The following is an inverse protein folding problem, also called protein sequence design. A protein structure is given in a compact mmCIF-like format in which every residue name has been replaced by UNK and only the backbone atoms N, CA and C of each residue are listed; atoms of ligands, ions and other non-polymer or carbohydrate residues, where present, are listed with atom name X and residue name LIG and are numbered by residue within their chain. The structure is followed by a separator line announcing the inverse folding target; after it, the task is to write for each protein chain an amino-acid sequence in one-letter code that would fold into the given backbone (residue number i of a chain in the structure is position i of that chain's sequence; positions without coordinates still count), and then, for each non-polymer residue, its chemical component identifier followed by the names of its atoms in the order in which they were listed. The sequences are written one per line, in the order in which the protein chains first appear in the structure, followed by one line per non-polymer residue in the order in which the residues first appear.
data_IF_961137702187
#
_entry.id   IF_961137702187
#
_cell.length_a   1.000
_cell.length_b   1.000
_cell.length_c   1.000
_cell.angle_alpha   90.00
_cell.angle_beta   90.00
_cell.angle_gamma   90.00
#
_symmetry.space_group_name_H-M   'P 1'
#
loop_
_entity.id
_entity.type
_entity.pdbx_description
1 polymer ?
#
# COMPACT_ATOMS: atom_id res chain seq x y z
N UNK A 1 34.62 0.30 -23.04
CA UNK A 1 34.20 1.49 -22.31
C UNK A 1 34.00 1.44 -20.62
N UNK A 2 34.11 2.57 -20.44
CA UNK A 2 35.16 2.47 -18.82
C UNK A 2 33.32 3.71 -17.72
N UNK A 3 33.26 2.58 -17.00
CA UNK A 3 32.26 3.03 -15.72
C UNK A 3 32.52 4.51 -15.46
N UNK A 4 31.85 5.22 -15.57
CA UNK A 4 32.45 6.76 -14.54
C UNK A 4 31.76 6.40 -13.43
N UNK A 5 32.98 6.44 -12.50
CA UNK A 5 32.69 5.93 -10.80
C UNK A 5 32.70 7.74 -10.18
N UNK A 6 31.76 7.90 -9.61
CA UNK A 6 31.36 9.58 -8.87
C UNK A 6 32.59 9.41 -8.03
N UNK A 7 33.49 10.32 -7.75
CA UNK A 7 34.19 10.96 -7.13
C UNK A 7 33.86 10.20 -5.26
N UNK A 8 32.57 10.50 -4.83
CA UNK A 8 32.53 10.13 -3.46
C UNK A 8 31.91 8.61 -3.16
N UNK A 9 32.03 7.94 -4.19
CA UNK A 9 31.73 6.12 -3.95
C UNK A 9 33.23 5.56 -3.15
N UNK A 10 34.21 6.70 -3.24
CA UNK A 10 35.42 5.88 -2.42
C UNK A 10 35.44 6.39 -0.65
N UNK A 11 34.04 7.17 -0.17
CA UNK A 11 34.38 7.42 0.71
C UNK A 11 32.86 6.42 1.60
N UNK A 12 32.58 5.13 1.75
CA UNK A 12 31.64 4.53 2.42
C UNK A 12 30.48 4.99 2.80
N UNK A 13 29.75 5.76 1.96
CA UNK A 13 28.52 6.09 1.24
C UNK A 13 27.67 5.00 1.01
N UNK A 14 27.37 4.36 2.06
CA UNK A 14 25.67 3.38 1.73
C UNK A 14 25.06 4.24 0.80
N UNK A 15 24.54 3.16 -0.14
CA UNK A 15 23.96 3.21 -1.35
C UNK A 15 22.76 4.06 -1.24
N UNK A 16 22.33 4.29 -2.58
CA UNK A 16 21.24 5.15 -2.59
C UNK A 16 20.36 4.83 -1.86
N UNK A 17 20.22 5.29 -0.11
CA UNK A 17 19.30 5.33 0.43
C UNK A 17 17.86 6.35 0.14
N UNK A 18 16.65 5.85 0.31
CA UNK A 18 15.69 6.50 -0.14
C UNK A 18 15.29 7.41 1.46
N UNK A 19 14.50 8.49 0.85
CA UNK A 19 14.25 9.42 2.00
C UNK A 19 13.18 9.08 2.45
N UNK A 20 13.59 9.36 3.69
CA UNK A 20 12.63 8.84 5.01
C UNK A 20 11.33 9.51 4.86
N UNK A 21 11.66 10.72 4.76
CA UNK A 21 10.76 12.22 5.42
C UNK A 21 9.42 11.94 3.99
N UNK A 22 10.01 11.50 2.74
CA UNK A 22 8.79 11.00 1.35
C UNK A 22 8.39 9.96 1.73
N UNK A 23 9.00 8.60 2.31
CA UNK A 23 8.03 7.44 2.70
C UNK A 23 7.15 8.14 3.53
N UNK A 24 7.32 8.66 5.26
CA UNK A 24 6.69 9.02 5.86
C UNK A 24 5.19 9.86 4.91
N UNK A 25 5.81 10.89 4.57
CA UNK A 25 4.38 11.38 3.43
C UNK A 25 3.77 10.78 2.56
N UNK A 26 4.41 9.75 1.68
CA UNK A 26 3.49 8.66 0.90
C UNK A 26 2.79 7.98 2.19
N UNK A 27 3.01 7.18 3.21
CA UNK A 27 2.57 6.36 4.15
C UNK A 27 1.10 7.32 4.78
N UNK A 28 1.30 8.77 4.76
CA UNK A 28 -0.02 9.47 5.73
C UNK A 28 -0.72 9.69 4.55
N UNK A 29 -0.17 10.01 2.94
CA UNK A 29 -1.00 9.91 1.74
C UNK A 29 -1.92 8.52 1.93
N UNK A 30 -1.38 7.48 1.69
CA UNK A 30 -2.07 6.35 1.75
C UNK A 30 -2.95 6.20 2.80
N UNK A 31 -2.90 6.43 3.73
CA UNK A 31 -3.79 6.48 5.33
C UNK A 31 -4.92 7.42 5.22
N UNK A 32 -4.66 9.02 4.77
CA UNK A 32 -5.71 10.00 4.66
C UNK A 32 -6.85 9.29 3.51
N UNK A 33 -6.18 9.03 2.15
CA UNK A 33 -7.53 8.38 1.20
C UNK A 33 -8.39 7.67 2.28
N UNK A 34 -8.00 6.35 2.42
CA UNK A 34 -8.96 5.58 3.22
C UNK A 34 -9.80 5.97 4.08
N UNK A 35 -9.09 7.14 5.00
CA UNK A 35 -9.89 7.89 6.19
C UNK A 35 -10.94 8.80 5.93
N UNK A 36 -10.78 9.53 4.68
CA UNK A 36 -11.18 10.76 4.11
C UNK A 36 -12.40 10.32 3.10
N UNK A 37 -11.97 9.56 2.43
CA UNK A 37 -12.98 8.68 1.45
C UNK A 37 -14.41 8.58 1.78
N UNK A 38 -15.17 8.31 3.26
CA UNK A 38 -16.46 8.18 3.64
C UNK A 38 -16.97 9.87 3.49
N UNK A 39 -15.74 11.00 4.03
CA UNK A 39 -16.42 12.31 4.18
C UNK A 39 -16.44 12.61 2.52
N UNK A 40 -15.92 12.35 1.78
CA UNK A 40 -16.17 12.63 0.31
C UNK A 40 -17.30 11.94 -0.53
N UNK A 41 -17.77 10.53 0.23
CA UNK A 41 -19.00 10.46 -0.60
C UNK A 41 -20.51 11.15 0.24
N UNK A 42 -20.25 11.62 1.37
CA UNK A 42 -21.08 12.54 2.17
C UNK A 42 -20.89 13.54 1.28
N UNK A 43 -20.32 14.48 1.05
CA UNK A 43 -20.41 15.81 0.31
C UNK A 43 -21.24 15.76 -1.28
N UNK A 44 -21.03 14.51 -1.71
CA UNK A 44 -21.71 14.79 -2.77
C UNK A 44 -23.39 15.17 -2.77
N UNK A 45 -23.96 15.64 -3.27
CA UNK A 45 -25.42 16.22 -2.73
C UNK A 45 -26.25 14.93 -3.96
N UNK A 46 -25.91 14.86 -5.04
CA UNK A 46 -26.62 14.77 -6.18
C UNK A 46 -27.12 12.88 -6.04
N UNK A 47 -28.41 12.01 -6.08
CA UNK A 47 -28.36 10.65 -6.03
C UNK A 47 -27.72 9.81 -6.78
N UNK A 48 -27.62 9.20 -6.43
CA UNK A 48 -27.02 7.61 -7.15
C UNK A 48 -26.99 7.43 -7.86
N UNK A 49 -26.42 7.33 -9.67
CA UNK A 49 -27.35 7.11 -10.91
C UNK A 49 -28.04 8.37 -11.48
N UNK A 50 -27.73 9.30 -10.47
CA UNK A 50 -28.75 10.89 -11.58
C UNK A 50 -27.93 11.32 -12.51
N UNK A 51 -28.41 11.63 -13.72
CA UNK A 51 -27.48 12.62 -14.39
C UNK A 51 -26.41 13.65 -13.87
N UNK A 52 -26.93 14.43 -12.86
CA UNK A 52 -26.08 15.54 -11.71
C UNK A 52 -24.75 15.07 -11.18
N UNK A 53 -24.43 13.72 -10.87
CA UNK A 53 -23.67 12.99 -10.55
C UNK A 53 -22.68 12.93 -11.49
N UNK A 54 -22.73 12.92 -12.68
CA UNK A 54 -21.35 12.89 -13.93
C UNK A 54 -20.58 13.91 -13.83
N UNK A 55 -20.71 15.14 -13.31
CA UNK A 55 -19.97 16.09 -13.14
C UNK A 55 -19.88 16.71 -11.87
N UNK A 56 -20.27 16.09 -10.55
CA UNK A 56 -19.75 16.12 -9.40
C UNK A 56 -18.22 16.58 -8.99
N UNK A 57 -18.04 17.69 -8.82
CA UNK A 57 -16.37 17.86 -8.51
C UNK A 57 -15.74 16.69 -7.63
N UNK A 58 -16.67 16.76 -6.58
CA UNK A 58 -16.17 15.61 -5.78
C UNK A 58 -15.95 14.65 -6.05
N UNK A 59 -17.12 13.86 -6.97
CA UNK A 59 -16.41 12.09 -6.91
C UNK A 59 -15.85 12.46 -8.34
N UNK A 60 -15.40 13.50 -9.38
CA UNK A 60 -13.94 13.43 -10.18
C UNK A 60 -12.96 13.59 -9.12
N UNK A 61 -12.62 14.12 -8.40
CA UNK A 61 -11.66 14.20 -7.18
C UNK A 61 -11.09 12.57 -6.41
N UNK A 62 -12.44 11.95 -5.94
CA UNK A 62 -12.52 10.59 -6.06
C UNK A 62 -11.78 9.91 -6.67
N UNK A 63 -12.28 10.10 -7.90
CA UNK A 63 -11.67 9.06 -8.99
C UNK A 63 -10.07 8.91 -8.96
N UNK A 64 -9.29 9.79 -8.11
CA UNK A 64 -7.85 9.80 -8.40
C UNK A 64 -7.54 8.76 -7.74
N UNK A 65 -8.77 8.34 -6.52
CA UNK A 65 -8.20 7.37 -5.57
C UNK A 65 -7.69 6.31 -6.31
N UNK A 66 -8.30 5.56 -7.44
CA UNK A 66 -8.11 4.62 -7.87
C UNK A 66 -6.50 3.93 -8.57
N UNK A 67 -6.45 5.34 -8.80
CA UNK A 67 -4.90 5.48 -9.63
C UNK A 67 -3.76 5.87 -8.06
N UNK A 68 -4.21 6.35 -7.23
CA UNK A 68 -3.11 6.75 -6.22
C UNK A 68 -2.74 5.73 -5.37
N UNK A 69 -3.59 4.89 -4.85
CA UNK A 69 -3.40 4.19 -4.18
C UNK A 69 -2.42 2.97 -4.54
N UNK A 70 -2.51 2.44 -6.13
CA UNK A 70 -1.53 1.46 -6.37
C UNK A 70 -0.04 1.97 -6.59
N UNK A 71 0.10 3.23 -7.11
CA UNK A 71 1.19 4.57 -7.88
C UNK A 71 1.78 4.12 -5.79
N UNK A 72 0.93 5.06 -4.91
CA UNK A 72 1.99 4.65 -3.83
C UNK A 72 2.44 3.78 -2.68
N UNK A 73 1.36 2.63 -2.68
CA UNK A 73 1.73 1.21 -2.22
C UNK A 73 3.09 0.23 -3.17
N UNK A 74 3.14 0.76 -4.19
CA UNK A 74 4.62 0.18 -5.13
C UNK A 74 5.52 1.06 -4.33
N UNK A 75 5.44 2.42 -4.54
CA UNK A 75 6.50 3.28 -4.13
C UNK A 75 6.42 2.92 -2.61
N UNK A 76 6.18 2.55 -1.69
CA UNK A 76 6.77 2.30 -0.39
C UNK A 76 7.06 0.87 -0.17
N UNK A 77 6.74 0.38 -1.15
CA UNK A 77 7.37 -1.51 -1.12
C UNK A 77 8.19 -1.64 -1.47
N UNK A 78 8.57 -1.16 -2.61
CA UNK A 78 10.45 -0.93 -3.09
C UNK A 78 11.03 -0.08 -2.31
N UNK A 79 10.54 1.01 -1.93
CA UNK A 79 11.07 1.70 -0.48
C UNK A 79 11.70 0.73 0.88
N UNK A 80 10.34 0.26 0.91
CA UNK A 80 11.08 -0.79 2.22
C UNK A 80 11.92 -2.21 1.86
N UNK A 81 11.71 -2.50 0.63
CA UNK A 81 12.59 -3.55 0.43
C UNK A 81 14.23 -2.62 0.05
N UNK A 82 14.33 -2.23 -0.71
CA UNK A 82 15.80 -1.16 -0.76
C UNK A 82 16.26 -1.11 0.81
N UNK A 83 15.52 -0.35 1.75
CA UNK A 83 16.18 -0.25 2.56
C UNK A 83 16.26 -1.33 3.83
N UNK A 84 15.36 -2.10 3.36
CA UNK A 84 15.37 -3.79 4.38
C UNK A 84 16.88 -4.50 3.38
N UNK A 85 16.81 -4.32 2.35
CA UNK A 85 17.90 -5.19 2.18
C UNK A 85 19.29 -4.49 2.50
N UNK A 86 19.45 -2.99 2.43
CA UNK A 86 20.71 -2.10 3.05
C UNK A 86 21.32 -2.51 4.34
N UNK A 87 20.03 -2.66 5.14
CA UNK A 87 20.30 -2.98 6.74
C UNK A 87 19.87 -4.15 7.13
N UNK A 88 20.29 -5.25 6.54
CA UNK A 88 20.46 -6.94 7.17
C UNK A 88 19.15 -7.12 7.28
N UNK A 89 18.16 -7.17 6.92
CA UNK A 89 16.89 -7.34 7.35
C UNK A 89 15.61 -6.71 8.29
N UNK A 90 16.59 -5.59 8.94
CA UNK A 90 15.61 -5.15 10.16
C UNK A 90 14.66 -4.86 9.97
N UNK A 91 13.46 -5.23 8.85
CA UNK A 91 12.07 -5.20 8.95
C UNK A 91 11.49 -6.70 9.24
N UNK A 92 12.51 -7.08 9.76
CA UNK A 92 11.83 -9.02 9.91
C UNK A 92 11.97 -8.89 11.35
N UNK A 93 12.64 -7.97 12.11
CA UNK A 93 13.04 -7.99 13.52
C UNK A 93 12.28 -7.19 14.28
N UNK A 94 11.56 -5.72 13.87
CA UNK A 94 11.28 -5.09 14.15
C UNK A 94 9.87 -4.88 13.79
N UNK A 95 8.80 -5.30 12.55
CA UNK A 95 7.57 -5.22 11.84
C UNK A 95 6.93 -5.78 12.77
N UNK A 96 5.63 -5.58 13.24
CA UNK A 96 5.14 -6.87 13.26
C UNK A 96 3.96 -6.91 11.88
N UNK A 97 2.63 -7.53 12.53
CA UNK A 97 2.03 -8.40 11.05
C UNK A 97 0.98 -7.14 10.98
N UNK A 98 0.41 -7.04 9.56
CA UNK A 98 -0.21 -6.06 8.97
C UNK A 98 -1.40 -6.51 8.18
N UNK A 99 -1.46 -8.01 8.34
CA UNK A 99 -2.58 -8.43 7.94
C UNK A 99 -2.94 -10.13 7.77
N UNK A 100 -3.36 -10.67 6.70
CA UNK A 100 -3.22 -12.24 6.16
C UNK A 100 -2.89 -12.51 4.90
N UNK A 101 -2.30 -13.51 4.97
CA UNK A 101 -1.93 -14.46 3.70
C UNK A 101 -2.60 -15.57 3.49
N UNK A 102 -3.14 -15.72 2.64
CA UNK A 102 -3.39 -17.46 1.75
C UNK A 102 -2.55 -17.40 0.61
N UNK A 103 -1.55 -18.39 1.21
CA UNK A 103 -0.47 -18.88 0.32
C UNK A 103 -1.04 -19.63 -1.24
N UNK A 104 -2.18 -20.76 -0.60
CA UNK A 104 -2.82 -21.16 -1.51
C UNK A 104 -4.16 -20.91 -1.84
N UNK A 105 -4.93 -20.42 -2.74
CA UNK A 105 -6.20 -20.54 -2.51
C UNK A 105 -7.00 -21.55 -2.77
N UNK A 106 -6.19 -22.93 -2.72
CA UNK A 106 -7.50 -24.22 -3.10
C UNK A 106 -7.00 -24.90 -1.50
N UNK A 107 -6.50 -24.09 -0.47
CA UNK A 107 -6.57 -24.30 0.62
C UNK A 107 -6.53 -23.28 1.31
N UNK A 108 -7.89 -22.55 1.26
CA UNK A 108 -8.00 -21.24 2.25
C UNK A 108 -8.33 -21.18 3.72
N UNK A 109 -8.55 -22.28 4.38
CA UNK A 109 -7.99 -22.79 5.77
C UNK A 109 -6.25 -22.25 5.83
N UNK A 110 -5.65 -22.53 5.23
CA UNK A 110 -4.57 -22.43 5.75
C UNK A 110 -3.80 -20.68 5.65
N UNK A 111 -4.16 -19.90 6.27
CA UNK A 111 -4.34 -18.46 6.44
C UNK A 111 -3.25 -18.42 7.25
N UNK A 112 -2.01 -17.30 6.83
CA UNK A 112 -1.35 -17.39 8.12
C UNK A 112 -1.19 -15.92 8.07
N UNK A 113 -0.49 -15.04 9.21
CA UNK A 113 -0.29 -13.49 9.35
C UNK A 113 0.61 -13.07 8.56
N UNK A 114 0.32 -12.01 8.33
CA UNK A 114 1.47 -11.56 7.00
C UNK A 114 1.94 -9.85 7.56
N UNK A 115 3.40 -10.24 7.67
CA UNK A 115 4.56 -9.39 8.11
C UNK A 115 4.94 -8.20 7.01
N UNK A 116 4.91 -7.19 8.22
CA UNK A 116 5.17 -5.93 6.73
C UNK A 116 6.31 -6.39 5.66
N UNK A 117 7.03 -7.10 5.94
CA UNK A 117 8.43 -7.77 4.57
C UNK A 117 7.38 -8.45 3.86
N UNK A 118 6.55 -9.10 4.07
CA UNK A 118 5.70 -10.26 3.15
C UNK A 118 4.68 -9.57 2.39
N UNK A 119 3.89 -8.37 3.37
CA UNK A 119 3.52 -7.28 2.55
C UNK A 119 4.08 -6.55 1.52
N UNK A 120 5.04 -6.11 1.46
CA UNK A 120 6.00 -5.41 0.82
C UNK A 120 6.25 -5.67 -0.27
N UNK A 121 6.70 -7.33 -0.34
CA UNK A 121 6.61 -8.30 -1.31
C UNK A 121 5.51 -8.65 -2.43
N UNK A 122 4.19 -9.01 -1.15
CA UNK A 122 2.75 -9.00 -1.96
C UNK A 122 2.64 -8.20 -2.82
N UNK A 123 2.67 -6.55 -2.34
CA UNK A 123 2.21 -5.50 -3.22
C UNK A 123 3.16 -5.40 -4.81
N UNK A 124 4.70 -5.77 -4.43
CA UNK A 124 5.19 -5.37 -5.79
C UNK A 124 4.78 -6.89 -6.76
N UNK A 125 4.76 -8.16 -6.21
CA UNK A 125 4.41 -9.50 -7.58
C UNK A 125 2.76 -9.18 -7.67
N UNK A 126 1.68 -8.45 -7.19
CA UNK A 126 -0.07 -8.48 -6.89
C UNK A 126 0.35 -8.59 -8.29
N UNK A 127 -0.62 -9.41 -9.53
CA UNK A 127 -0.95 -9.29 -10.35
C UNK A 127 -2.52 -8.29 -10.50
N UNK A 128 -3.11 -8.18 -9.11
CA UNK A 128 -4.56 -7.41 -9.26
C UNK A 128 -4.76 -7.08 -7.31
N UNK A 129 -5.03 -5.73 -7.00
CA UNK A 129 -5.40 -5.18 -6.27
C UNK A 129 -6.45 -4.62 -6.08
N UNK A 130 -7.34 -4.97 -5.14
CA UNK A 130 -8.82 -4.34 -4.57
C UNK A 130 -8.80 -3.72 -3.25
N UNK A 131 -9.83 -2.76 -3.38
CA UNK A 131 -10.01 -2.08 -2.48
C UNK A 131 -11.43 -2.62 -1.36
N UNK A 132 -11.16 -2.45 -0.31
CA UNK A 132 -12.80 -3.28 0.37
C UNK A 132 -13.86 -1.78 0.20
N UNK A 133 -14.94 -1.89 0.03
CA UNK A 133 -15.73 -1.32 0.06
C UNK A 133 -17.03 -1.18 0.80
N UNK A 134 -17.36 -0.15 1.23
CA UNK A 134 -19.11 -0.09 1.94
C UNK A 134 -20.21 0.78 1.74
N UNK A 135 -20.83 1.09 1.68
CA UNK A 135 -21.80 2.38 1.50
C UNK A 135 -22.44 3.32 2.57
N UNK A 136 -22.59 4.32 2.24
CA UNK A 136 -23.14 5.12 3.19
C UNK A 136 -25.05 5.20 3.20
N UNK A 137 -25.62 5.58 3.79
CA UNK A 137 -27.09 5.94 3.83
C UNK A 137 -27.64 6.02 2.76
N UNK A 138 -26.86 6.93 1.79
CA UNK A 138 -27.57 7.18 0.77
C UNK A 138 -27.28 6.24 -0.65
N UNK A 139 -26.39 5.20 -0.35
CA UNK A 139 -25.76 4.38 -0.84
C UNK A 139 -24.84 4.53 -2.22
N UNK A 140 -24.17 5.26 -1.42
CA UNK A 140 -22.50 5.60 -1.83
C UNK A 140 -21.38 4.88 -1.49
N UNK A 141 -20.63 4.16 -2.42
CA UNK A 141 -19.55 3.46 -2.04
C UNK A 141 -18.58 4.82 -1.43
N UNK A 142 -17.64 4.26 -0.23
CA UNK A 142 -16.50 4.88 0.18
C UNK A 142 -15.76 3.69 0.51
N UNK A 143 -14.62 3.95 0.45
CA UNK A 143 -13.48 2.51 1.06
C UNK A 143 -13.03 2.58 2.36
N UNK A 144 -13.05 1.36 2.34
CA UNK A 144 -12.57 0.29 4.16
C UNK A 144 -10.97 0.43 3.84
N UNK A 145 -10.15 0.46 5.01
CA UNK A 145 -8.96 0.28 5.46
C UNK A 145 -8.20 -0.98 4.76
N UNK A 146 -8.85 -1.62 4.27
CA UNK A 146 -8.76 -2.91 3.36
C UNK A 146 -8.30 -3.04 2.32
N UNK A 147 -7.19 -4.15 2.13
CA UNK A 147 -6.74 -3.88 0.57
C UNK A 147 -6.94 -5.54 0.15
N UNK A 148 -7.56 -5.86 -0.94
CA UNK A 148 -6.68 -7.50 -1.36
C UNK A 148 -5.87 -7.75 -2.63
N UNK A 149 -4.52 -8.17 -2.18
CA UNK A 149 -3.96 -8.32 -3.27
C UNK A 149 -3.95 -9.61 -3.55
N UNK A 150 -3.53 -10.44 -5.00
CA UNK A 150 -3.74 -11.24 -5.66
C UNK A 150 -2.64 -11.30 -6.36
N UNK A 151 -2.52 -12.48 -6.57
CA UNK A 151 -1.23 -12.78 -7.76
C UNK A 151 -0.83 -14.49 -7.50
N UNK A 152 0.45 -14.70 -7.92
CA UNK A 152 0.80 -16.42 -8.85
C UNK A 152 2.55 -16.89 -8.35
N UNK A 153 2.39 -18.09 -7.58
CA UNK A 153 3.93 -18.46 -7.59
C UNK A 153 3.95 -19.39 -8.07
N UNK A 154 4.94 -19.98 -9.28
CA UNK A 154 4.63 -21.04 -9.69
C UNK A 154 3.54 -21.91 -9.46
N UNK A 155 2.62 -21.62 -10.32
CA UNK A 155 1.12 -21.87 -10.64
C UNK A 155 0.16 -21.98 -9.55
N UNK A 156 0.90 -21.30 -8.23
CA UNK A 156 -0.64 -21.35 -7.21
C UNK A 156 -0.56 -19.63 -7.09
N UNK A 157 -2.12 -19.88 -6.45
CA UNK A 157 -2.30 -18.46 -6.66
C UNK A 157 -2.02 -17.99 -5.22
N UNK A 158 -2.10 -17.45 -4.95
CA UNK A 158 -2.47 -16.35 -3.48
C UNK A 158 -3.14 -15.09 -3.51
N UNK A 159 -3.66 -15.01 -2.24
CA UNK A 159 -4.39 -13.68 -1.62
C UNK A 159 -4.19 -13.53 -0.32
N UNK A 160 -3.42 -12.29 -0.14
CA UNK A 160 -3.17 -11.42 1.04
C UNK A 160 -4.19 -10.51 1.45
N UNK A 161 -4.43 -9.86 2.31
CA UNK A 161 -5.80 -8.98 3.05
C UNK A 161 -4.78 -8.34 3.53
N UNK A 162 -4.54 -7.03 3.77
CA UNK A 162 -3.79 -6.05 4.30
C UNK A 162 -4.51 -5.28 5.08
N UNK A 163 -4.46 -5.10 6.02
CA UNK A 163 -5.16 -3.58 7.10
C UNK A 163 -3.74 -2.69 6.83
N UNK A 164 -4.62 -1.96 6.07
CA UNK A 164 -3.92 -0.41 5.48
C UNK A 164 -3.37 0.31 7.30
N UNK A 165 -4.08 0.28 7.94
CA UNK A 165 -3.88 1.25 9.19
C UNK A 165 -2.85 0.81 9.89
N UNK A 166 -2.81 -0.83 9.90
CA UNK A 166 -1.76 -1.79 10.71
C UNK A 166 -0.32 -1.65 9.92
N UNK A 167 -0.58 -2.16 8.64
CA UNK A 167 1.04 -1.92 7.65
C UNK A 167 1.47 -0.37 8.09
N UNK A 168 0.54 1.30 7.76
CA UNK A 168 1.09 2.19 8.13
C UNK A 168 1.81 2.46 9.45
N UNK A 169 1.25 2.00 10.34
CA UNK A 169 1.26 1.94 12.02
C UNK A 169 3.26 1.65 12.00
N UNK A 170 3.06 0.22 11.25
CA UNK A 170 3.82 -1.06 11.35
C UNK A 170 5.38 -0.24 10.81
N UNK A 171 5.20 -0.18 9.50
CA UNK A 171 6.04 0.73 8.32
C UNK A 171 6.83 2.03 8.90
N UNK A 172 5.81 3.30 9.52
CA UNK A 172 5.99 4.37 10.11
C UNK A 172 7.09 4.34 11.50
N UNK A 173 6.63 3.44 12.52
CA UNK A 173 7.40 2.70 13.64
C UNK A 173 9.08 2.35 12.92
N UNK A 174 9.20 1.60 12.04
CA UNK A 174 10.37 0.72 11.07
C UNK A 174 10.95 2.00 10.39
N UNK A 175 10.70 3.17 10.06
CA UNK A 175 11.31 4.38 9.26
C UNK A 175 11.60 5.34 10.71
N UNK A 176 10.88 5.04 11.74
CA UNK A 176 11.55 6.31 12.71
C UNK A 176 12.20 5.59 13.66
N UNK A 177 12.69 4.16 13.58
CA UNK A 177 14.01 3.51 14.18
C UNK A 177 14.66 3.41 13.98
N UNK A 178 14.99 3.71 12.40
CA UNK A 178 16.30 3.51 11.79
C UNK A 178 17.11 4.94 12.13
#
# INVERSE_FOLDING_TARGET
MAEYIPPNDGHGRAGHLPDAANTLLELHRLLAIFLASKGFAELVEAGVRHAAELHDPILVLQEVEDSEIPRILLAVAITARVLDDANERVLNEIAGECGTLIQDLRAPENSVPLSLREACNKIIHASKIRVDIAHNERGRPYLQPFLYLYGQRNRVEWKATLDVVAFVKQYSTCVSRL
#
